data_IF_242633565159
#
_entry.id   IF_242633565159
#
_cell.length_a   1.000
_cell.length_b   1.000
_cell.length_c   1.000
_cell.angle_alpha   90.00
_cell.angle_beta   90.00
_cell.angle_gamma   90.00
#
_symmetry.space_group_name_H-M   'P 1'
#
loop_
_entity.id
_entity.type
_entity.pdbx_description
1 polymer ?
#
# COMPACT_ATOMS: atom_id res chain seq x y z
N UNK A 1 -40.59 0.31 -43.81
CA UNK A 1 -40.09 1.11 -42.51
C UNK A 1 -39.64 2.31 -43.45
N UNK A 2 -39.48 3.54 -43.23
CA UNK A 2 -38.61 4.70 -43.58
C UNK A 2 -36.83 4.53 -43.39
N UNK A 3 -36.67 5.18 -43.73
CA UNK A 3 -34.81 5.65 -43.56
C UNK A 3 -34.94 6.10 -42.67
N UNK A 4 -35.85 7.40 -42.53
CA UNK A 4 -35.44 7.84 -41.07
C UNK A 4 -35.60 6.97 -39.80
N UNK A 5 -36.23 6.26 -40.06
CA UNK A 5 -36.92 5.29 -38.62
C UNK A 5 -35.62 4.24 -38.48
N UNK A 6 -34.96 4.29 -39.49
CA UNK A 6 -33.52 2.93 -39.66
C UNK A 6 -32.77 3.76 -38.91
N UNK A 7 -32.25 5.30 -39.01
CA UNK A 7 -31.23 6.39 -38.74
C UNK A 7 -31.49 6.62 -37.26
N UNK A 8 -32.87 6.67 -36.97
CA UNK A 8 -33.11 7.08 -35.48
C UNK A 8 -32.48 5.87 -34.81
N UNK A 9 -33.14 4.94 -35.08
CA UNK A 9 -32.99 3.48 -34.19
C UNK A 9 -31.68 3.47 -34.61
N UNK A 10 -30.73 3.32 -35.63
CA UNK A 10 -28.92 2.94 -35.49
C UNK A 10 -28.61 4.01 -34.81
N UNK A 11 -28.91 5.34 -34.67
CA UNK A 11 -28.37 6.32 -34.07
C UNK A 11 -28.53 5.83 -32.42
N UNK A 12 -30.14 5.32 -32.21
CA UNK A 12 -30.19 5.03 -30.51
C UNK A 12 -28.73 3.95 -29.89
N UNK A 13 -28.78 2.88 -31.16
CA UNK A 13 -28.09 1.90 -30.48
C UNK A 13 -26.54 2.37 -30.32
N UNK A 14 -25.84 3.04 -31.08
CA UNK A 14 -24.49 3.28 -30.74
C UNK A 14 -24.60 4.31 -29.78
N UNK A 15 -25.93 5.30 -29.45
CA UNK A 15 -25.52 5.72 -28.22
C UNK A 15 -25.44 5.05 -26.89
N UNK A 16 -26.69 4.27 -27.23
CA UNK A 16 -26.85 3.38 -25.96
C UNK A 16 -25.04 2.24 -25.91
N UNK A 17 -24.68 2.10 -26.68
CA UNK A 17 -23.55 1.26 -27.04
C UNK A 17 -22.28 1.75 -26.27
N UNK A 18 -21.79 3.64 -26.72
CA UNK A 18 -20.96 4.55 -26.39
C UNK A 18 -21.46 4.64 -24.68
N UNK A 19 -22.72 4.57 -24.08
CA UNK A 19 -22.53 4.88 -22.55
C UNK A 19 -22.69 3.72 -21.46
N UNK A 20 -23.19 2.45 -22.31
CA UNK A 20 -22.32 0.90 -21.92
C UNK A 20 -21.07 1.34 -21.68
N UNK A 21 -20.52 1.39 -22.33
CA UNK A 21 -18.90 1.28 -22.55
C UNK A 21 -18.13 2.45 -21.74
N UNK A 22 -18.96 3.62 -21.75
CA UNK A 22 -18.51 4.60 -20.57
C UNK A 22 -18.78 3.91 -18.95
N UNK A 23 -20.15 3.56 -19.03
CA UNK A 23 -20.27 3.67 -17.55
C UNK A 23 -19.69 2.10 -16.99
N UNK A 24 -18.69 1.09 -17.87
CA UNK A 24 -18.65 0.05 -17.96
C UNK A 24 -16.92 0.99 -17.58
N UNK A 25 -16.63 1.21 -17.97
CA UNK A 25 -15.25 2.11 -18.03
C UNK A 25 -15.11 2.55 -16.46
N UNK A 26 -16.16 3.79 -16.37
CA UNK A 26 -16.07 4.28 -15.38
C UNK A 26 -16.42 2.96 -13.97
N UNK A 27 -16.94 2.45 -14.25
CA UNK A 27 -17.40 1.33 -13.24
C UNK A 27 -15.92 0.46 -13.02
N UNK A 28 -15.49 0.34 -13.80
CA UNK A 28 -13.98 -0.81 -13.93
C UNK A 28 -13.21 0.10 -13.16
N UNK A 29 -12.56 1.69 -13.62
CA UNK A 29 -11.88 2.52 -13.22
C UNK A 29 -12.17 3.08 -11.41
N UNK A 30 -13.55 2.81 -11.43
CA UNK A 30 -14.66 2.57 -9.40
C UNK A 30 -14.12 1.59 -9.25
N UNK A 31 -14.10 0.23 -10.07
CA UNK A 31 -13.31 -0.91 -9.18
C UNK A 31 -12.04 -1.00 -8.85
N UNK A 32 -11.32 0.21 -9.12
CA UNK A 32 -11.30 0.93 -7.61
C UNK A 32 -11.01 -0.02 -6.64
N UNK A 33 -9.76 -0.13 -6.39
CA UNK A 33 -8.86 -1.12 -5.43
C UNK A 33 -9.74 -0.68 -4.05
N UNK A 34 -10.80 -1.78 -3.40
CA UNK A 34 -11.43 -1.13 -2.39
C UNK A 34 -10.99 -1.10 -1.20
N UNK A 35 -10.00 -0.41 -0.93
CA UNK A 35 -9.13 -0.55 0.17
C UNK A 35 -10.14 0.58 1.02
N UNK A 36 -10.15 -0.25 2.07
CA UNK A 36 -11.48 0.56 3.30
C UNK A 36 -11.15 0.86 4.01
N UNK A 37 -9.15 0.96 4.17
CA UNK A 37 -8.96 1.80 5.14
C UNK A 37 -6.86 1.67 4.70
N UNK A 38 -6.47 2.85 4.51
CA UNK A 38 -5.04 2.88 4.66
C UNK A 38 -4.96 3.72 5.58
N UNK A 39 -3.76 2.87 5.92
CA UNK A 39 -2.75 3.60 7.34
C UNK A 39 -1.16 4.16 7.02
N UNK A 40 -1.96 5.37 7.25
CA UNK A 40 -0.49 6.34 6.88
C UNK A 40 0.07 6.31 8.48
N UNK A 41 1.65 6.02 8.08
CA UNK A 41 2.73 5.89 9.17
C UNK A 41 3.72 6.73 9.10
N UNK A 42 3.44 8.17 10.05
CA UNK A 42 4.33 9.03 9.80
C UNK A 42 5.09 9.22 11.43
N UNK A 43 6.44 9.76 10.99
CA UNK A 43 7.50 9.73 12.53
C UNK A 43 6.92 11.50 12.66
N UNK A 44 7.03 11.13 13.92
CA UNK A 44 6.29 12.62 14.57
C UNK A 44 7.26 13.94 14.06
N UNK A 45 8.29 13.66 13.56
CA UNK A 45 9.01 14.94 13.09
C UNK A 45 8.97 15.02 10.99
N UNK A 46 8.89 13.83 11.11
CA UNK A 46 8.69 13.86 9.30
C UNK A 46 6.87 14.49 8.63
N UNK A 47 6.70 15.46 9.02
CA UNK A 47 5.56 15.78 8.55
C UNK A 47 4.81 16.17 7.20
N UNK A 48 5.97 16.32 5.88
CA UNK A 48 5.42 16.95 4.86
C UNK A 48 4.61 15.67 4.35
N UNK A 49 4.69 14.47 4.81
CA UNK A 49 4.21 13.24 3.46
C UNK A 49 2.81 13.20 3.84
N UNK A 50 2.42 13.03 5.19
CA UNK A 50 0.93 12.65 5.62
C UNK A 50 -0.14 13.65 5.25
N UNK A 51 0.19 14.96 4.83
CA UNK A 51 -0.79 15.69 4.26
C UNK A 51 -0.84 15.72 2.76
N UNK A 52 0.30 14.89 2.05
CA UNK A 52 0.17 14.61 0.40
C UNK A 52 -0.79 13.55 0.37
N UNK A 53 -0.30 12.52 1.37
CA UNK A 53 -1.04 11.26 1.13
C UNK A 53 -2.61 11.06 1.52
N UNK A 54 -2.92 11.97 2.52
CA UNK A 54 -4.18 12.59 3.32
C UNK A 54 -5.05 12.74 1.90
N UNK A 55 -4.35 14.41 1.24
CA UNK A 55 -4.44 14.65 -0.15
C UNK A 55 -5.20 13.50 -0.99
N UNK A 56 -4.12 12.98 -0.96
CA UNK A 56 -4.31 12.12 -2.51
C UNK A 56 -5.16 11.14 -2.36
N UNK A 57 -5.29 10.32 -1.24
CA UNK A 57 -6.31 9.04 -0.76
C UNK A 57 -7.91 10.01 -0.83
N UNK A 58 -7.93 11.47 -0.29
CA UNK A 58 -9.05 12.15 -0.60
C UNK A 58 -9.69 12.59 -1.96
N UNK A 59 -8.37 12.43 -3.04
CA UNK A 59 -9.10 12.81 -3.89
C UNK A 59 -9.13 11.91 -5.02
N UNK A 60 -8.65 10.33 -4.37
CA UNK A 60 -9.10 9.45 -4.97
C UNK A 60 -11.13 8.54 -4.41
N UNK A 61 -11.29 9.43 -3.44
CA UNK A 61 -12.86 8.87 -2.59
C UNK A 61 -12.00 7.63 -1.49
N UNK A 62 -10.98 7.63 -1.30
CA UNK A 62 -10.57 6.13 -0.67
C UNK A 62 -10.38 6.87 0.87
N UNK A 63 -10.97 5.43 1.30
CA UNK A 63 -10.93 6.21 3.02
C UNK A 63 -9.80 5.97 4.08
N UNK A 64 -9.25 6.67 4.40
CA UNK A 64 -8.18 6.63 5.54
C UNK A 64 -7.87 7.00 6.45
N UNK A 65 -6.92 6.51 7.11
CA UNK A 65 -6.66 6.92 8.66
C UNK A 65 -5.33 6.79 8.84
N UNK A 66 -4.73 7.82 9.69
CA UNK A 66 -3.40 7.65 11.04
C UNK A 66 -3.51 6.40 11.58
N UNK A 67 -2.41 6.06 11.24
CA UNK A 67 -2.07 5.02 12.92
C UNK A 67 -1.37 6.14 13.69
N UNK A 68 -1.52 5.46 14.73
CA UNK A 68 -0.99 6.26 16.35
C UNK A 68 0.28 6.20 16.26
N UNK A 69 1.43 6.92 16.11
CA UNK A 69 2.48 6.55 15.49
C UNK A 69 3.30 6.07 17.10
N UNK A 70 4.12 5.24 17.58
CA UNK A 70 5.15 4.80 18.44
C UNK A 70 6.43 5.76 18.58
N UNK A 71 6.60 5.96 19.15
CA UNK A 71 7.68 6.90 19.74
C UNK A 71 8.65 5.75 20.21
N UNK A 72 10.21 6.15 20.92
CA UNK A 72 10.80 5.56 21.36
C UNK A 72 10.33 5.68 22.96
N UNK A 73 10.01 6.67 23.56
CA UNK A 73 9.00 6.38 24.67
C UNK A 73 8.08 5.59 25.33
N UNK A 74 7.46 5.49 24.02
CA UNK A 74 6.37 4.25 24.10
C UNK A 74 6.78 2.59 24.20
N UNK A 75 8.20 2.80 23.59
CA UNK A 75 8.15 1.19 24.02
C UNK A 75 8.99 1.21 25.54
N UNK A 76 7.99 -0.43 25.80
CA UNK A 76 8.66 -1.01 26.92
C UNK A 76 10.13 -1.42 27.04
N UNK A 77 11.05 -1.34 28.00
CA UNK A 77 12.35 -1.46 28.23
C UNK A 77 13.31 -1.50 26.82
N UNK A 78 13.56 -0.33 26.09
CA UNK A 78 14.33 -0.54 24.84
C UNK A 78 15.58 -1.05 24.85
N UNK A 79 16.10 -0.78 26.51
CA UNK A 79 17.33 -1.18 26.30
C UNK A 79 17.52 -2.95 26.29
N UNK A 80 16.79 -3.45 26.72
CA UNK A 80 16.41 -4.74 26.21
C UNK A 80 16.63 -5.51 25.04
N UNK A 81 16.01 -4.90 24.16
CA UNK A 81 16.26 -5.09 22.58
C UNK A 81 17.67 -4.67 21.98
N UNK A 82 18.54 -5.74 22.53
CA UNK A 82 20.01 -5.67 22.04
C UNK A 82 20.77 -5.48 21.26
N UNK A 83 21.64 -4.61 20.45
CA UNK A 83 22.34 -4.29 19.62
C UNK A 83 21.97 -4.78 17.81
N UNK A 84 21.30 -3.17 17.86
CA UNK A 84 21.42 -2.77 16.54
C UNK A 84 22.66 -2.54 16.44
N UNK A 85 23.45 -2.91 15.28
CA UNK A 85 25.01 -3.17 14.98
C UNK A 85 25.21 -1.28 14.08
N UNK A 86 25.25 -0.06 15.57
CA UNK A 86 24.74 0.95 15.58
C UNK A 86 24.14 1.77 16.20
N UNK A 87 24.70 2.15 17.50
CA UNK A 87 24.32 2.68 18.94
C UNK A 87 23.01 3.66 18.72
N UNK A 88 22.54 4.19 17.83
CA UNK A 88 21.85 5.46 17.87
C UNK A 88 20.83 5.56 17.47
N UNK A 89 19.68 5.00 16.69
CA UNK A 89 18.24 4.77 16.32
C UNK A 89 17.24 3.71 16.99
N UNK A 90 17.04 4.97 17.96
CA UNK A 90 15.94 4.04 18.54
C UNK A 90 14.54 4.49 18.01
N UNK A 91 14.45 5.49 17.27
CA UNK A 91 13.64 5.84 16.25
C UNK A 91 12.98 4.91 15.45
N UNK A 92 14.16 4.13 14.78
CA UNK A 92 13.84 2.77 13.91
C UNK A 92 13.10 1.91 14.82
N UNK A 93 13.63 1.62 15.98
CA UNK A 93 12.64 0.18 16.44
C UNK A 93 11.06 0.32 17.15
N UNK A 94 10.98 1.98 17.03
CA UNK A 94 9.86 2.71 17.18
C UNK A 94 9.17 2.40 16.16
N UNK A 95 9.61 3.09 14.84
CA UNK A 95 8.98 3.05 13.71
C UNK A 95 8.63 1.32 12.90
N UNK A 96 9.09 0.48 13.43
CA UNK A 96 9.06 -0.93 13.52
C UNK A 96 7.72 -1.38 14.10
N UNK A 97 7.78 -1.01 15.53
CA UNK A 97 6.95 -1.14 16.67
C UNK A 97 5.36 -0.64 16.05
N UNK A 98 5.48 0.49 15.23
CA UNK A 98 4.52 1.47 14.82
C UNK A 98 3.80 0.46 13.89
N UNK A 99 4.70 -0.36 12.89
CA UNK A 99 4.20 -1.02 11.52
C UNK A 99 3.30 -2.66 12.28
N UNK A 100 4.26 -3.04 13.43
CA UNK A 100 3.26 -4.46 13.94
C UNK A 100 2.52 -3.99 14.08
N UNK A 101 2.33 -2.67 15.04
CA UNK A 101 1.06 -2.43 15.61
C UNK A 101 -0.24 -2.25 15.06
N UNK A 102 0.01 -1.45 13.29
CA UNK A 102 -0.83 -1.40 12.13
C UNK A 102 -0.94 -2.94 11.92
N UNK A 103 -0.64 -4.07 11.93
CA UNK A 103 -0.82 -5.05 10.95
C UNK A 103 -1.46 -5.60 12.02
N UNK A 104 -1.02 -5.95 13.67
CA UNK A 104 -2.13 -6.19 14.19
C UNK A 104 -3.46 -5.90 14.23
N UNK A 105 -3.31 -4.23 14.18
CA UNK A 105 -4.42 -3.70 14.26
C UNK A 105 -5.55 -3.99 12.73
N UNK A 106 -5.24 -4.45 12.29
CA UNK A 106 -5.43 -4.82 10.76
C UNK A 106 -6.09 -6.29 10.52
N UNK A 107 -5.41 -7.39 11.55
CA UNK A 107 -5.54 -8.62 11.81
C UNK A 107 -6.87 -8.66 13.01
N UNK A 108 -7.06 -8.22 13.74
CA UNK A 108 -8.08 -8.00 14.82
C UNK A 108 -9.06 -7.16 14.13
N UNK A 109 -8.77 -6.29 13.42
CA UNK A 109 -10.39 -5.37 13.01
C UNK A 109 -10.85 -5.69 11.97
N UNK A 110 -9.98 -6.37 10.53
CA UNK A 110 -10.75 -6.74 9.51
C UNK A 110 -11.93 -7.52 9.75
N UNK A 111 -12.66 -7.28 9.63
CA UNK A 111 -13.95 -8.14 9.30
C UNK A 111 -13.34 -8.56 7.58
N UNK A 112 -13.62 -9.99 7.19
CA UNK A 112 -13.15 -10.79 5.90
C UNK A 112 -13.53 -9.52 4.42
N UNK A 113 -12.65 -8.72 4.40
CA UNK A 113 -12.81 -7.57 3.21
C UNK A 113 -11.99 -8.10 2.13
N UNK A 114 -13.00 -8.65 1.26
CA UNK A 114 -11.81 -8.88 -0.35
C UNK A 114 -11.80 -7.19 -0.90
N UNK A 115 -10.87 -6.67 -0.47
CA UNK A 115 -10.53 -5.25 -0.73
C UNK A 115 -9.38 -4.71 -1.43
N UNK A 116 -8.57 -6.09 -1.91
CA UNK A 116 -7.56 -6.02 -2.61
C UNK A 116 -7.61 -7.11 -3.75
N UNK A 117 -6.95 -7.64 -4.26
CA UNK A 117 -7.18 -8.87 -5.48
C UNK A 117 -6.99 -9.30 -4.46
N UNK A 118 -6.89 -10.96 -4.58
CA UNK A 118 -6.55 -11.67 -3.63
C UNK A 118 -4.57 -12.20 -3.66
N UNK A 119 -3.76 -11.83 -4.77
CA UNK A 119 -2.83 -11.76 -4.93
C UNK A 119 -1.98 -10.75 -4.54
N UNK A 120 -2.60 -9.58 -4.28
CA UNK A 120 -1.40 -8.03 -3.39
C UNK A 120 -1.96 -8.15 -1.76
N UNK A 121 -0.27 -8.35 -1.51
CA UNK A 121 0.08 -8.08 -0.41
C UNK A 121 -0.12 -6.88 -0.06
N UNK A 122 0.89 -6.15 -0.66
CA UNK A 122 1.02 -4.61 -0.12
C UNK A 122 0.50 -3.80 -1.06
N UNK A 123 0.41 -2.41 -0.96
CA UNK A 123 0.62 -1.91 -1.99
C UNK A 123 1.08 -0.44 -1.51
N UNK A 124 1.58 0.08 -1.83
CA UNK A 124 2.84 1.06 -1.42
C UNK A 124 2.14 2.57 -2.14
N UNK A 125 1.74 3.78 -1.01
CA UNK A 125 0.79 4.52 -1.40
C UNK A 125 2.52 5.81 -1.56
N UNK A 126 3.01 6.29 -2.46
CA UNK A 126 3.92 7.08 -2.57
C UNK A 126 5.31 6.62 -3.06
N UNK A 127 6.44 7.71 -3.03
CA UNK A 127 7.34 7.27 -3.20
C UNK A 127 8.26 7.87 -2.33
N UNK A 128 9.73 7.35 -2.27
CA UNK A 128 10.99 7.79 -1.35
C UNK A 128 12.05 8.32 -2.34
N UNK A 129 12.28 8.89 -3.19
CA UNK A 129 13.26 10.17 -4.17
C UNK A 129 13.41 9.61 -5.01
N UNK A 130 14.10 9.74 -6.04
CA UNK A 130 14.35 10.22 -7.63
C UNK A 130 15.10 9.27 -8.61
N UNK A 131 15.29 7.96 -7.44
CA UNK A 131 16.18 7.07 -7.97
C UNK A 131 15.43 5.93 -8.92
N UNK A 132 15.21 6.53 -10.20
CA UNK A 132 14.65 5.13 -10.64
C UNK A 132 14.62 3.39 -11.13
N UNK A 133 15.80 3.16 -10.16
CA UNK A 133 16.86 2.10 -10.58
C UNK A 133 16.38 1.26 -9.51
N UNK A 134 15.47 1.53 -8.30
CA UNK A 134 15.05 0.62 -7.00
C UNK A 134 13.60 0.63 -6.49
N UNK A 135 12.93 -0.30 -6.39
CA UNK A 135 11.68 -0.18 -5.67
C UNK A 135 12.26 1.32 -4.34
N UNK A 136 11.59 1.91 -4.84
CA UNK A 136 11.78 3.01 -3.56
C UNK A 136 10.55 2.65 -2.35
N UNK A 137 10.75 1.76 -1.87
CA UNK A 137 9.75 0.79 -0.87
C UNK A 137 9.16 1.75 0.15
N UNK A 138 8.58 2.58 0.26
CA UNK A 138 8.67 4.15 1.28
C UNK A 138 7.28 3.33 2.08
N UNK A 139 7.99 2.85 3.30
CA UNK A 139 6.94 2.65 4.13
C UNK A 139 5.95 3.15 4.84
N UNK A 140 6.40 4.57 4.93
CA UNK A 140 5.27 5.94 5.34
C UNK A 140 4.01 5.60 4.98
N UNK A 141 3.80 5.08 3.76
CA UNK A 141 2.15 4.62 3.60
C UNK A 141 2.38 3.40 2.82
N UNK A 142 1.15 2.68 2.87
CA UNK A 142 0.85 1.13 2.77
C UNK A 142 -0.70 0.84 3.07
N UNK A 143 -1.29 -0.31 1.86
CA UNK A 143 -2.18 -0.33 2.07
C UNK A 143 -1.64 -2.00 2.51
N UNK A 144 -2.63 -2.93 3.03
CA UNK A 144 -2.52 -4.20 3.27
C UNK A 144 -3.18 -5.00 3.15
N UNK A 145 -3.29 -6.28 2.34
CA UNK A 145 -4.43 -7.21 2.61
C UNK A 145 -4.65 -8.04 3.53
N UNK A 146 -5.89 -8.24 3.67
CA UNK A 146 -5.24 -9.52 4.91
C UNK A 146 -4.24 -10.54 5.31
N UNK A 147 -4.03 -10.95 4.09
CA UNK A 147 -3.80 -12.24 3.75
C UNK A 147 -1.95 -11.43 3.53
N UNK A 148 -1.74 -10.60 2.99
CA UNK A 148 -0.60 -9.74 3.34
C UNK A 148 0.22 -9.39 4.45
N UNK A 149 -0.81 -9.06 5.75
CA UNK A 149 -0.94 -8.89 6.99
C UNK A 149 -0.50 -9.70 7.81
N UNK A 150 -1.66 -11.15 7.38
CA UNK A 150 -0.88 -12.49 7.73
C UNK A 150 0.53 -13.14 7.40
N UNK A 151 0.98 -12.93 5.81
CA UNK A 151 2.44 -13.27 5.76
C UNK A 151 3.14 -12.39 6.40
N UNK A 152 3.13 -11.12 6.76
CA UNK A 152 4.04 -10.30 7.01
C UNK A 152 4.11 -10.09 8.62
N UNK A 153 2.81 -10.22 9.10
CA UNK A 153 3.02 -10.87 10.79
C UNK A 153 3.95 -11.95 11.13
N UNK A 154 3.80 -13.17 10.38
CA UNK A 154 4.50 -14.46 10.47
C UNK A 154 6.50 -14.35 10.31
N UNK A 155 6.02 -13.43 9.35
CA UNK A 155 7.70 -12.93 9.26
C UNK A 155 8.35 -12.21 10.13
N UNK A 156 7.46 -11.32 10.56
CA UNK A 156 7.91 -10.44 11.70
C UNK A 156 7.97 -10.69 13.15
N UNK A 157 7.31 -11.76 13.09
CA UNK A 157 7.00 -12.58 14.43
C UNK A 157 8.29 -13.33 14.64
N UNK A 158 9.27 -13.64 13.51
CA UNK A 158 10.28 -14.54 14.14
C UNK A 158 11.28 -13.66 14.26
N UNK A 159 11.48 -12.28 14.08
CA UNK A 159 12.40 -11.53 13.95
C UNK A 159 12.16 -10.28 15.02
N UNK A 160 11.05 -10.33 15.25
CA UNK A 160 10.61 -9.38 16.45
C UNK A 160 10.84 -10.41 17.97
N UNK A 161 11.76 -9.53 18.97
CA UNK A 161 12.03 -8.10 19.46
C UNK A 161 12.66 -7.49 18.83
N UNK A 162 13.87 -8.45 18.35
CA UNK A 162 14.81 -7.61 18.13
C UNK A 162 15.56 -7.36 16.45
N UNK A 163 14.86 -6.92 15.58
CA UNK A 163 15.34 -6.42 14.25
C UNK A 163 16.76 -6.34 13.49
N UNK A 164 17.17 -6.86 12.58
CA UNK A 164 18.42 -6.61 12.46
C UNK A 164 18.96 -4.75 11.64
N UNK A 165 17.68 -4.51 10.75
CA UNK A 165 17.61 -3.80 10.07
C UNK A 165 16.44 -2.79 10.16
N UNK A 166 15.98 -1.84 9.68
CA UNK A 166 15.05 -1.17 10.05
C UNK A 166 13.85 -2.04 9.05
N UNK A 167 12.73 -1.66 9.57
CA UNK A 167 11.57 -2.06 8.75
C UNK A 167 11.80 -1.63 7.23
N UNK A 168 11.69 -1.13 6.60
CA UNK A 168 11.78 -0.92 5.03
C UNK A 168 12.89 -1.58 4.44
N UNK A 169 14.48 -2.22 5.05
CA UNK A 169 15.04 -2.80 4.65
C UNK A 169 14.24 -4.29 5.11
N UNK A 170 13.65 -4.89 5.82
CA UNK A 170 13.08 -6.12 5.96
C UNK A 170 11.96 -6.36 5.14
N UNK A 171 11.04 -5.23 4.57
CA UNK A 171 10.30 -5.68 3.42
C UNK A 171 10.91 -5.50 2.31
N UNK A 172 12.05 -4.67 1.75
CA UNK A 172 12.54 -5.30 0.54
C UNK A 172 12.94 -6.54 0.16
N UNK A 173 13.77 -7.47 1.37
CA UNK A 173 13.71 -8.71 1.48
C UNK A 173 12.93 -9.53 1.48
N UNK A 174 11.79 -9.48 1.61
CA UNK A 174 10.54 -9.95 1.76
C UNK A 174 9.87 -9.23 0.14
N UNK A 175 9.83 -8.54 -0.22
CA UNK A 175 9.36 -8.10 -1.42
C UNK A 175 10.10 -8.95 -2.95
N UNK A 176 11.57 -8.85 -2.73
CA UNK A 176 12.36 -9.10 -3.67
C UNK A 176 12.50 -10.98 -3.72
N UNK A 177 12.41 -12.05 -3.02
CA UNK A 177 12.30 -12.97 -3.62
C UNK A 177 10.87 -13.72 -3.37
N UNK A 178 9.62 -12.80 -3.89
CA UNK A 178 8.95 -13.18 -4.40
C UNK A 178 8.08 -13.57 -2.51
N UNK A 179 8.37 -12.87 -1.91
CA UNK A 179 7.28 -13.54 -0.62
C UNK A 179 6.56 -13.01 -0.03
N UNK A 180 6.37 -11.92 -0.88
CA UNK A 180 5.11 -11.09 -0.95
C UNK A 180 5.06 -9.94 -2.31
N UNK A 181 3.92 -9.98 -2.63
CA UNK A 181 3.64 -9.50 -3.81
C UNK A 181 2.99 -8.13 -3.80
N UNK A 182 3.89 -7.22 -3.74
CA UNK A 182 4.15 -5.48 -3.43
C UNK A 182 3.73 -4.65 -4.66
N UNK A 183 2.87 -3.93 -4.80
CA UNK A 183 2.68 -2.81 -5.78
C UNK A 183 2.66 -1.60 -5.47
N UNK A 184 3.33 -0.88 -6.06
CA UNK A 184 3.48 0.75 -6.15
C UNK A 184 2.08 1.86 -6.83
N UNK A 185 1.81 2.16 -6.13
CA UNK A 185 0.94 3.37 -7.09
C UNK A 185 1.71 4.74 -6.87
N UNK A 186 2.06 5.08 -8.27
CA UNK A 186 2.81 6.03 -8.71
C UNK A 186 1.93 6.86 -9.50
N UNK A 187 1.74 8.11 -8.26
CA UNK A 187 0.88 9.57 -9.09
C UNK A 187 -0.44 9.18 -9.77
N UNK A 188 -1.69 9.33 -9.26
CA UNK A 188 -3.03 9.12 -10.12
C UNK A 188 -3.21 7.72 -11.51
N UNK A 189 -2.24 7.71 -11.77
CA UNK A 189 -1.81 6.82 -12.59
C UNK A 189 -1.44 5.05 -11.94
N UNK A 190 -2.48 4.45 -11.96
CA UNK A 190 -1.93 2.65 -11.21
C UNK A 190 -0.71 2.27 -12.39
N UNK A 191 0.24 3.00 -12.22
CA UNK A 191 1.03 2.00 -13.04
C UNK A 191 1.38 1.08 -12.70
N UNK A 192 0.89 -0.11 -13.13
CA UNK A 192 0.96 -1.49 -12.63
C UNK A 192 2.92 -1.91 -12.54
N UNK A 193 3.70 -1.19 -11.80
CA UNK A 193 4.94 -1.55 -11.94
C UNK A 193 5.21 -3.18 -11.00
N UNK A 194 4.71 -4.28 -11.70
CA UNK A 194 5.27 -5.49 -11.24
C UNK A 194 6.90 -4.72 -11.23
N UNK A 195 7.07 -5.40 -10.07
CA UNK A 195 8.46 -5.66 -9.57
C UNK A 195 9.20 -6.31 -10.39
N UNK A 196 8.90 -7.32 -10.88
CA UNK A 196 9.60 -8.54 -11.49
C UNK A 196 9.92 -7.93 -13.28
N UNK A 197 11.08 -6.92 -12.66
CA UNK A 197 12.07 -7.31 -14.10
C UNK A 197 13.69 -6.29 -13.77
N UNK A 198 14.20 -6.65 -12.72
CA UNK A 198 15.45 -5.92 -12.44
C UNK A 198 16.48 -6.85 -12.42
N UNK A 199 16.52 -8.07 -12.84
CA UNK A 199 17.12 -9.14 -12.97
C UNK A 199 17.39 -9.59 -14.87
N UNK A 200 17.06 -8.76 -15.65
CA UNK A 200 17.42 -9.33 -17.02
C UNK A 200 18.69 -10.52 -16.78
N UNK A 201 18.12 -11.64 -17.07
CA UNK A 201 18.71 -13.03 -17.41
C UNK A 201 17.94 -13.27 -18.74
N UNK A 202 18.27 -12.60 -20.22
CA UNK A 202 18.29 -13.58 -20.87
C UNK A 202 19.18 -14.95 -21.12
#
# INVERSE_FOLDING_TARGET
MSTRRMQAFAALLVVGFVTTIAIFMFAHNYLGLSMHQVYVIGQRNSTNRRWMMARQMEFQGIPFAFARPVTAADIDHPEKYMRWVGEEDSEDLAAYRTHMNVINDVLDNLVDMEVLPKTWDIVYVGHCGHDNKRPNCCTYAYAVSQQGARRLKRALDNIWPNPRVPFDQELIKMVEPEYLEAYSSLYALLEQQRFNKINGKV
#
